data_IF_606763996461
#
_entry.id   IF_606763996461
#
_cell.length_a   1.000
_cell.length_b   1.000
_cell.length_c   1.000
_cell.angle_alpha   90.00
_cell.angle_beta   90.00
_cell.angle_gamma   90.00
#
_symmetry.space_group_name_H-M   'P 1'
#
loop_
_entity.id
_entity.type
_entity.pdbx_description
1 polymer ?
2 non-polymer ?
3 water ?
#
# COMPACT_ATOMS: atom_id res chain seq x y z
N UNK A 15 25.93 -13.58 10.22
CA UNK A 15 24.55 -13.97 9.99
C UNK A 15 23.84 -12.95 9.10
N UNK A 16 23.70 -13.30 7.82
CA UNK A 16 22.84 -12.55 6.93
C UNK A 16 21.53 -13.30 6.84
N UNK A 17 20.41 -12.71 7.23
CA UNK A 17 19.14 -13.44 7.14
C UNK A 17 18.55 -13.39 5.73
N UNK A 18 17.66 -14.34 5.48
CA UNK A 18 16.75 -14.23 4.37
C UNK A 18 15.66 -13.21 4.71
N UNK A 19 14.96 -12.73 3.68
CA UNK A 19 13.88 -11.79 3.86
C UNK A 19 12.68 -12.28 3.07
N UNK A 20 11.52 -12.33 3.72
CA UNK A 20 10.24 -12.63 3.07
C UNK A 20 9.34 -11.42 3.29
N UNK A 21 8.89 -10.82 2.19
CA UNK A 21 8.02 -9.65 2.23
C UNK A 21 6.67 -10.02 1.65
N UNK A 22 5.61 -9.92 2.45
CA UNK A 22 4.24 -9.93 1.95
C UNK A 22 3.90 -8.51 1.58
N UNK A 23 3.68 -8.28 0.30
CA UNK A 23 3.39 -6.94 -0.21
C UNK A 23 1.97 -6.96 -0.69
N UNK A 24 1.05 -6.35 0.06
CA UNK A 24 -0.38 -6.49 -0.20
C UNK A 24 -0.87 -5.21 -0.87
N UNK A 25 -1.56 -5.38 -2.00
CA UNK A 25 -2.01 -4.24 -2.79
C UNK A 25 -3.29 -3.64 -2.23
N UNK A 26 -3.26 -2.33 -2.02
CA UNK A 26 -4.47 -1.54 -1.74
C UNK A 26 -5.03 -1.83 -0.35
N UNK A 27 -4.16 -2.25 0.58
CA UNK A 27 -4.54 -2.64 1.93
C UNK A 27 -4.30 -1.50 2.92
N UNK A 28 -5.37 -0.92 3.43
CA UNK A 28 -5.25 -0.12 4.64
C UNK A 28 -5.17 -1.06 5.84
N UNK A 29 -4.98 -0.51 7.03
CA UNK A 29 -4.77 -1.35 8.22
C UNK A 29 -6.09 -1.88 8.77
N UNK A 30 -6.90 -2.51 7.92
CA UNK A 30 -8.20 -3.09 8.30
C UNK A 30 -7.94 -4.54 8.68
N UNK A 31 -7.39 -4.67 9.90
CA UNK A 31 -6.82 -5.91 10.42
C UNK A 31 -7.14 -5.98 11.90
N UNK A 32 -7.46 -7.19 12.39
CA UNK A 32 -7.76 -7.35 13.81
C UNK A 32 -6.69 -6.76 14.71
N UNK A 33 -5.43 -7.01 14.39
CA UNK A 33 -4.35 -6.53 15.25
C UNK A 33 -4.21 -5.02 15.25
N UNK A 34 -4.77 -4.33 14.27
CA UNK A 34 -4.81 -2.88 14.23
C UNK A 34 -6.09 -2.34 14.86
N UNK A 35 -6.83 -3.19 15.54
CA UNK A 35 -8.03 -2.76 16.24
C UNK A 35 -9.28 -2.73 15.39
N UNK A 36 -9.24 -3.27 14.18
CA UNK A 36 -10.47 -3.35 13.41
C UNK A 36 -11.45 -4.23 14.17
N UNK A 37 -12.67 -3.75 14.31
CA UNK A 37 -13.72 -4.56 14.93
C UNK A 37 -14.44 -5.41 13.91
N UNK A 38 -14.09 -5.26 12.64
CA UNK A 38 -14.77 -6.01 11.58
C UNK A 38 -13.90 -7.11 11.00
N UNK A 39 -12.62 -6.83 10.73
CA UNK A 39 -11.82 -7.75 9.92
C UNK A 39 -11.47 -9.01 10.69
N UNK A 40 -11.54 -10.15 9.99
CA UNK A 40 -11.19 -11.45 10.54
C UNK A 40 -9.86 -11.88 9.90
N UNK A 41 -8.76 -11.72 10.63
CA UNK A 41 -7.42 -11.82 10.07
C UNK A 41 -6.51 -12.62 11.00
N UNK A 42 -6.83 -13.88 11.26
CA UNK A 42 -6.06 -14.64 12.27
C UNK A 42 -4.59 -14.80 11.94
N UNK A 43 -4.24 -14.99 10.67
CA UNK A 43 -2.84 -15.28 10.34
C UNK A 43 -1.98 -14.03 10.40
N UNK A 44 -2.50 -12.91 9.92
CA UNK A 44 -1.76 -11.66 10.03
C UNK A 44 -1.66 -11.25 11.49
N UNK A 45 -2.74 -11.46 12.25
CA UNK A 45 -2.69 -11.14 13.68
C UNK A 45 -1.61 -11.97 14.37
N UNK A 46 -1.50 -13.25 14.00
CA UNK A 46 -0.46 -14.08 14.60
C UNK A 46 0.93 -13.55 14.27
N UNK A 47 1.13 -13.16 13.02
CA UNK A 47 2.40 -12.55 12.68
C UNK A 47 2.70 -11.33 13.54
N UNK A 48 1.69 -10.50 13.81
CA UNK A 48 1.91 -9.36 14.69
C UNK A 48 2.31 -9.79 16.10
N UNK A 49 1.73 -10.88 16.62
CA UNK A 49 2.13 -11.38 17.93
C UNK A 49 3.57 -11.87 17.94
N UNK A 50 4.15 -12.07 16.76
CA UNK A 50 5.53 -12.53 16.62
C UNK A 50 6.50 -11.43 16.17
N UNK A 51 6.09 -10.16 16.20
CA UNK A 51 6.94 -9.10 15.69
C UNK A 51 6.53 -7.77 16.23
N UNK A 52 6.93 -6.73 15.51
CA UNK A 52 6.67 -5.35 15.87
C UNK A 52 5.69 -4.79 14.85
N UNK A 53 4.62 -4.21 15.36
CA UNK A 53 3.58 -3.61 14.56
C UNK A 53 3.74 -2.10 14.61
N UNK A 54 3.83 -1.48 13.44
CA UNK A 54 4.00 -0.05 13.32
C UNK A 54 2.64 0.59 13.09
N UNK A 55 2.20 1.39 14.06
CA UNK A 55 0.92 2.05 14.00
C UNK A 55 0.93 3.39 13.28
N UNK A 56 2.11 3.90 12.93
CA UNK A 56 2.25 5.18 12.21
C UNK A 56 3.21 5.01 11.05
N UNK A 57 2.86 4.08 10.15
CA UNK A 57 3.62 3.87 8.91
C UNK A 57 2.86 4.49 7.75
N UNK A 58 3.61 5.14 6.84
CA UNK A 58 3.04 5.95 5.77
C UNK A 58 3.75 5.77 4.45
N UNK A 59 2.97 5.81 3.37
CA UNK A 59 3.48 5.72 2.02
C UNK A 59 3.80 7.09 1.46
N UNK A 60 4.50 7.11 0.32
CA UNK A 60 5.00 8.36 -0.26
C UNK A 60 4.13 8.90 -1.40
N UNK A 61 3.18 8.10 -1.89
CA UNK A 61 2.12 8.52 -2.78
C UNK A 61 1.09 7.38 -2.78
N UNK A 62 -0.18 7.74 -2.69
CA UNK A 62 -1.26 6.74 -2.57
C UNK A 62 -1.77 6.28 -3.94
N UNK A 63 -0.87 5.70 -4.72
CA UNK A 63 -1.22 4.98 -5.94
C UNK A 63 -0.13 3.96 -6.20
N UNK A 64 -0.46 2.92 -6.99
CA UNK A 64 0.38 1.73 -6.97
C UNK A 64 1.76 1.97 -7.54
N UNK A 65 1.85 2.45 -8.80
CA UNK A 65 3.14 2.44 -9.48
C UNK A 65 4.15 3.34 -8.77
N UNK A 66 3.85 4.60 -8.48
CA UNK A 66 4.85 5.44 -7.80
C UNK A 66 5.21 4.88 -6.43
N UNK A 67 4.22 4.38 -5.67
CA UNK A 67 4.51 3.89 -4.33
C UNK A 67 5.47 2.74 -4.38
N UNK A 68 5.23 1.80 -5.31
CA UNK A 68 6.03 0.61 -5.37
C UNK A 68 7.43 0.89 -5.89
N UNK A 69 7.55 1.70 -6.95
CA UNK A 69 8.92 2.00 -7.43
C UNK A 69 9.67 2.84 -6.41
N UNK A 70 8.98 3.70 -5.66
CA UNK A 70 9.64 4.43 -4.60
C UNK A 70 10.17 3.48 -3.53
N UNK A 71 9.35 2.51 -3.11
CA UNK A 71 9.78 1.56 -2.11
C UNK A 71 10.93 0.71 -2.62
N UNK A 72 10.84 0.27 -3.89
CA UNK A 72 11.84 -0.65 -4.44
C UNK A 72 13.15 0.06 -4.80
N UNK A 73 13.16 1.39 -4.89
CA UNK A 73 14.38 2.15 -5.10
C UNK A 73 14.83 2.91 -3.87
N UNK A 74 14.01 3.01 -2.82
CA UNK A 74 14.40 3.84 -1.69
C UNK A 74 14.48 5.30 -2.02
N UNK A 75 13.80 5.75 -3.05
CA UNK A 75 13.75 7.14 -3.47
C UNK A 75 12.30 7.60 -3.49
N UNK A 76 12.05 8.83 -3.19
CA UNK A 76 10.69 9.35 -3.19
C UNK A 76 10.16 9.60 -4.60
N UNK A 77 8.84 9.55 -4.80
CA UNK A 77 8.27 9.88 -6.12
C UNK A 77 8.73 11.21 -6.67
N UNK A 78 8.86 12.24 -5.84
CA UNK A 78 9.31 13.53 -6.33
C UNK A 78 10.80 13.57 -6.67
N UNK A 79 11.58 12.57 -6.24
CA UNK A 79 12.93 12.42 -6.75
C UNK A 79 12.91 11.79 -8.14
N UNK A 80 12.02 10.83 -8.36
CA UNK A 80 11.89 10.17 -9.66
C UNK A 80 11.07 10.95 -10.68
N UNK A 81 10.24 11.87 -10.24
CA UNK A 81 9.33 12.61 -11.09
C UNK A 81 8.21 11.78 -11.69
N UNK A 82 7.82 10.67 -11.06
CA UNK A 82 6.79 9.77 -11.59
C UNK A 82 5.67 9.71 -10.58
N UNK A 83 4.52 10.25 -10.96
CA UNK A 83 3.37 10.40 -10.07
C UNK A 83 2.11 9.76 -10.62
N UNK A 84 2.17 9.09 -11.77
CA UNK A 84 1.01 8.41 -12.33
C UNK A 84 1.36 6.97 -12.61
N UNK A 85 0.52 6.30 -13.39
CA UNK A 85 0.45 4.84 -13.46
C UNK A 85 0.86 4.26 -14.79
N UNK A 86 1.30 5.09 -15.74
CA UNK A 86 1.54 4.64 -17.09
C UNK A 86 3.01 4.66 -17.47
N UNK A 87 3.90 4.73 -16.49
CA UNK A 87 5.32 4.95 -16.73
C UNK A 87 6.15 4.00 -15.87
N UNK A 88 6.58 2.87 -16.42
CA UNK A 88 7.49 1.98 -15.69
C UNK A 88 8.74 2.73 -15.25
N UNK A 89 9.28 2.35 -14.08
CA UNK A 89 10.50 2.98 -13.59
C UNK A 89 11.56 2.97 -14.68
N UNK A 90 11.77 1.81 -15.29
CA UNK A 90 12.84 1.63 -16.22
C UNK A 90 12.55 2.20 -17.62
N UNK A 91 11.37 2.77 -17.84
CA UNK A 91 11.15 3.50 -19.08
C UNK A 91 11.71 4.91 -19.03
N UNK A 92 12.14 5.38 -17.85
CA UNK A 92 12.73 6.69 -17.65
C UNK A 92 14.10 6.59 -17.00
N UNK A 93 14.19 5.84 -15.88
CA UNK A 93 15.38 5.80 -14.99
C UNK A 93 16.01 4.42 -15.01
N UNK A 94 16.97 4.21 -15.89
CA UNK A 94 17.51 2.88 -16.06
C UNK A 94 18.61 2.54 -15.06
N UNK A 95 19.16 3.54 -14.35
CA UNK A 95 20.35 3.35 -13.54
C UNK A 95 20.15 3.34 -12.03
N UNK A 96 19.09 3.95 -11.51
CA UNK A 96 18.91 3.93 -10.06
C UNK A 96 18.87 2.50 -9.59
N UNK A 97 19.58 2.23 -8.51
CA UNK A 97 19.74 0.88 -8.00
C UNK A 97 18.53 0.47 -7.16
N UNK A 98 17.95 -0.69 -7.47
CA UNK A 98 16.75 -1.17 -6.80
C UNK A 98 17.08 -2.32 -5.86
N UNK A 99 16.06 -2.72 -5.10
CA UNK A 99 16.16 -3.86 -4.17
C UNK A 99 16.62 -5.12 -4.89
N UNK A 100 15.91 -5.61 -5.92
CA UNK A 100 16.37 -6.86 -6.55
C UNK A 100 17.75 -6.71 -7.16
N UNK A 101 18.07 -5.57 -7.76
CA UNK A 101 19.40 -5.39 -8.37
C UNK A 101 20.49 -5.52 -7.32
N UNK A 102 20.32 -4.80 -6.21
CA UNK A 102 21.35 -4.80 -5.18
C UNK A 102 21.48 -6.18 -4.54
N UNK A 103 20.35 -6.80 -4.24
CA UNK A 103 20.42 -8.11 -3.60
C UNK A 103 21.00 -9.16 -4.54
N UNK A 104 20.63 -9.15 -5.82
CA UNK A 104 21.18 -10.13 -6.75
C UNK A 104 22.69 -9.96 -6.88
N UNK A 105 23.16 -8.70 -6.94
CA UNK A 105 24.60 -8.43 -7.05
C UNK A 105 25.36 -8.90 -5.81
N UNK A 106 24.65 -8.98 -4.68
CA UNK A 106 25.24 -9.41 -3.42
C UNK A 106 24.93 -10.86 -3.08
N UNK A 107 24.68 -11.69 -4.09
CA UNK A 107 24.65 -13.12 -3.87
C UNK A 107 23.35 -13.70 -3.38
N UNK A 108 22.30 -12.90 -3.26
CA UNK A 108 20.99 -13.42 -2.87
C UNK A 108 20.22 -13.91 -4.09
N UNK A 109 19.44 -14.96 -3.89
CA UNK A 109 18.36 -15.25 -4.81
C UNK A 109 17.30 -14.17 -4.61
N UNK A 110 16.67 -13.74 -5.70
CA UNK A 110 15.70 -12.65 -5.70
C UNK A 110 14.41 -13.15 -6.34
N UNK A 111 13.33 -13.10 -5.59
CA UNK A 111 12.09 -13.73 -6.02
C UNK A 111 11.01 -12.68 -6.05
N UNK A 112 10.30 -12.64 -7.19
CA UNK A 112 9.12 -11.79 -7.35
C UNK A 112 7.97 -12.68 -7.76
N UNK A 113 6.93 -12.69 -6.92
CA UNK A 113 5.70 -13.44 -7.15
C UNK A 113 4.57 -12.44 -7.06
N UNK A 114 3.63 -12.54 -8.00
CA UNK A 114 2.48 -11.65 -7.88
C UNK A 114 2.83 -10.22 -8.23
N UNK A 115 2.08 -9.27 -7.68
CA UNK A 115 2.26 -7.85 -7.98
C UNK A 115 3.29 -7.24 -7.03
N UNK A 116 4.47 -6.95 -7.57
CA UNK A 116 5.58 -6.36 -6.83
C UNK A 116 5.83 -4.97 -7.42
N UNK A 117 6.58 -4.86 -8.51
CA UNK A 117 6.45 -3.65 -9.33
C UNK A 117 5.08 -3.62 -9.98
N UNK A 118 4.49 -2.42 -10.12
CA UNK A 118 3.20 -2.33 -10.82
C UNK A 118 3.34 -2.79 -12.25
N UNK A 119 4.47 -2.51 -12.89
CA UNK A 119 4.77 -2.90 -14.26
C UNK A 119 5.78 -4.04 -14.16
N UNK A 120 5.37 -5.25 -14.53
CA UNK A 120 6.21 -6.42 -14.36
C UNK A 120 7.47 -6.38 -15.16
N UNK A 121 7.52 -5.57 -16.22
CA UNK A 121 8.76 -5.42 -16.98
C UNK A 121 9.86 -4.78 -16.16
N UNK A 122 9.55 -3.99 -15.13
CA UNK A 122 10.59 -3.30 -14.39
C UNK A 122 11.48 -4.30 -13.65
N UNK A 123 12.78 -4.27 -13.94
CA UNK A 123 13.76 -5.15 -13.30
C UNK A 123 13.47 -6.62 -13.50
N UNK A 124 12.79 -6.98 -14.59
CA UNK A 124 12.44 -8.39 -14.77
C UNK A 124 13.68 -9.26 -14.71
N UNK A 125 14.80 -8.80 -15.28
CA UNK A 125 16.04 -9.56 -15.34
C UNK A 125 16.79 -9.57 -14.02
N UNK A 126 16.36 -8.81 -13.02
CA UNK A 126 17.04 -8.78 -11.73
C UNK A 126 16.48 -9.81 -10.77
N UNK A 127 15.45 -10.55 -11.18
CA UNK A 127 14.85 -11.59 -10.36
C UNK A 127 15.43 -12.91 -10.80
N UNK A 128 16.01 -13.67 -9.88
CA UNK A 128 16.44 -15.03 -10.20
C UNK A 128 15.24 -15.96 -10.35
N UNK A 129 14.12 -15.64 -9.70
CA UNK A 129 12.94 -16.47 -9.77
C UNK A 129 11.74 -15.53 -9.91
N UNK A 130 11.04 -15.62 -11.03
CA UNK A 130 10.03 -14.63 -11.38
C UNK A 130 8.74 -15.36 -11.76
N UNK A 131 7.64 -15.02 -11.08
CA UNK A 131 6.31 -15.50 -11.42
C UNK A 131 5.48 -14.24 -11.63
N UNK A 132 5.07 -14.02 -12.88
CA UNK A 132 4.38 -12.80 -13.23
C UNK A 132 3.10 -12.62 -12.44
N UNK A 133 2.79 -11.38 -12.11
CA UNK A 133 1.44 -11.04 -11.73
C UNK A 133 0.49 -11.50 -12.83
N UNK A 134 -0.71 -11.91 -12.44
CA UNK A 134 -1.67 -12.53 -13.33
C UNK A 134 -2.88 -11.64 -13.51
N UNK A 135 -3.60 -11.80 -14.62
CA UNK A 135 -4.82 -11.03 -14.83
C UNK A 135 -5.90 -11.42 -13.83
N UNK A 136 -6.90 -10.57 -13.76
CA UNK A 136 -8.08 -10.90 -12.95
C UNK A 136 -8.83 -12.10 -13.52
N UNK A 137 -9.48 -12.86 -12.63
CA UNK A 137 -10.31 -14.00 -13.00
C UNK A 137 -11.70 -13.79 -12.43
N UNK A 138 -12.71 -13.96 -13.29
CA UNK A 138 -14.10 -14.11 -12.88
C UNK A 138 -14.48 -15.56 -13.10
N UNK A 139 -14.90 -16.22 -12.03
CA UNK A 139 -15.23 -17.64 -12.06
C UNK A 139 -16.72 -17.93 -12.11
N UNK A 140 -17.56 -16.96 -11.90
CA UNK A 140 -18.98 -17.24 -11.99
C UNK A 140 -19.41 -17.26 -13.45
N UNK A 141 -20.09 -18.33 -13.91
CA UNK A 141 -20.53 -18.38 -15.32
C UNK A 141 -21.23 -17.11 -15.80
N UNK A 142 -22.06 -16.49 -14.96
CA UNK A 142 -22.71 -15.23 -15.34
C UNK A 142 -21.69 -14.14 -15.69
N UNK A 143 -20.62 -14.02 -14.92
CA UNK A 143 -19.63 -12.99 -15.20
C UNK A 143 -18.83 -13.36 -16.45
N UNK A 144 -18.53 -14.65 -16.61
CA UNK A 144 -17.87 -15.15 -17.82
C UNK A 144 -18.72 -14.83 -19.05
N UNK A 145 -20.04 -14.95 -18.91
CA UNK A 145 -20.95 -14.69 -20.02
C UNK A 145 -21.02 -13.20 -20.32
N UNK A 146 -21.07 -12.38 -19.29
CA UNK A 146 -21.01 -10.93 -19.49
C UNK A 146 -19.79 -10.57 -20.32
N UNK A 147 -18.62 -11.09 -19.93
CA UNK A 147 -17.39 -10.75 -20.63
C UNK A 147 -17.41 -11.31 -22.05
N UNK A 148 -18.07 -12.45 -22.24
CA UNK A 148 -18.19 -13.03 -23.57
C UNK A 148 -19.07 -12.15 -24.46
N UNK A 149 -20.16 -11.63 -23.90
CA UNK A 149 -21.05 -10.75 -24.64
C UNK A 149 -20.37 -9.42 -24.95
N UNK A 150 -19.44 -9.00 -24.08
CA UNK A 150 -18.57 -7.87 -24.39
C UNK A 150 -17.68 -8.18 -25.59
N UNK A 151 -17.00 -9.32 -25.57
CA UNK A 151 -16.05 -9.65 -26.63
C UNK A 151 -16.76 -9.76 -27.98
N UNK A 152 -17.95 -10.36 -27.98
CA UNK A 152 -18.82 -10.39 -29.15
C UNK A 152 -19.75 -9.18 -29.15
N UNK A 153 -19.11 -8.01 -29.10
CA UNK A 153 -19.75 -6.70 -29.13
C UNK A 153 -18.67 -5.65 -29.33
N UNK A 154 -17.42 -6.10 -29.44
CA UNK A 154 -16.26 -5.25 -29.59
C UNK A 154 -15.88 -4.43 -28.38
N UNK A 155 -16.50 -4.64 -27.21
CA UNK A 155 -16.17 -3.81 -26.06
C UNK A 155 -15.03 -4.43 -25.25
N UNK A 156 -14.01 -3.63 -24.98
CA UNK A 156 -13.14 -3.82 -23.83
C UNK A 156 -13.75 -3.07 -22.65
N UNK A 157 -14.34 -3.79 -21.70
CA UNK A 157 -14.93 -3.21 -20.50
C UNK A 157 -14.69 -4.14 -19.31
N UNK A 158 -14.63 -3.56 -18.10
CA UNK A 158 -14.46 -4.37 -16.91
C UNK A 158 -15.72 -5.19 -16.58
N UNK A 159 -15.54 -6.34 -15.92
CA UNK A 159 -16.61 -7.04 -15.25
C UNK A 159 -17.06 -6.31 -13.99
N UNK A 160 -17.84 -6.96 -13.13
CA UNK A 160 -18.32 -6.29 -11.90
C UNK A 160 -17.19 -6.03 -10.92
N UNK A 161 -17.51 -5.24 -9.92
CA UNK A 161 -16.50 -4.80 -8.96
C UNK A 161 -16.13 -5.82 -7.90
N UNK A 162 -16.80 -6.96 -7.88
CA UNK A 162 -16.57 -7.98 -6.86
C UNK A 162 -17.14 -9.28 -7.37
N UNK A 163 -16.72 -10.37 -6.72
CA UNK A 163 -17.22 -11.69 -7.06
C UNK A 163 -17.03 -12.61 -5.87
N UNK A 164 -17.97 -13.55 -5.67
CA UNK A 164 -17.95 -14.47 -4.51
C UNK A 164 -18.15 -15.93 -4.93
N UNK A 165 -17.37 -16.43 -5.82
CA UNK A 165 -17.57 -17.76 -6.37
C UNK A 165 -17.21 -18.83 -5.35
N UNK A 166 -17.94 -19.95 -5.42
CA UNK A 166 -17.78 -21.04 -4.45
C UNK A 166 -16.72 -22.01 -4.97
N UNK A 167 -15.46 -21.57 -4.80
CA UNK A 167 -14.33 -22.14 -5.49
C UNK A 167 -13.13 -22.29 -4.56
N UNK A 168 -12.23 -23.20 -4.92
CA UNK A 168 -10.96 -23.36 -4.22
C UNK A 168 -10.13 -22.08 -4.29
N UNK A 169 -9.24 -21.94 -3.32
CA UNK A 169 -8.42 -20.74 -3.21
C UNK A 169 -7.62 -20.45 -4.48
N UNK A 170 -7.14 -21.49 -5.16
CA UNK A 170 -6.30 -21.28 -6.33
C UNK A 170 -7.09 -20.89 -7.57
N UNK A 171 -8.40 -20.66 -7.43
CA UNK A 171 -9.21 -20.17 -8.54
C UNK A 171 -9.05 -18.68 -8.76
N UNK A 172 -8.40 -17.97 -7.85
CA UNK A 172 -8.05 -16.56 -8.03
C UNK A 172 -6.54 -16.42 -7.83
N UNK A 173 -5.99 -15.28 -8.28
CA UNK A 173 -4.55 -15.18 -8.44
C UNK A 173 -3.77 -15.27 -7.14
N UNK A 174 -4.34 -14.83 -6.01
CA UNK A 174 -3.54 -14.83 -4.79
C UNK A 174 -3.35 -16.22 -4.22
N UNK A 175 -4.32 -17.12 -4.42
CA UNK A 175 -4.08 -18.50 -4.00
C UNK A 175 -2.96 -19.11 -4.82
N UNK A 176 -2.90 -18.77 -6.09
CA UNK A 176 -1.80 -19.23 -6.94
C UNK A 176 -0.47 -18.63 -6.50
N UNK A 177 -0.46 -17.35 -6.16
CA UNK A 177 0.77 -16.75 -5.66
C UNK A 177 1.25 -17.46 -4.41
N UNK A 178 0.34 -17.83 -3.50
CA UNK A 178 0.77 -18.56 -2.31
C UNK A 178 1.41 -19.88 -2.70
N UNK A 179 0.80 -20.60 -3.65
CA UNK A 179 1.37 -21.85 -4.13
C UNK A 179 2.78 -21.64 -4.68
N UNK A 180 2.97 -20.60 -5.50
CA UNK A 180 4.30 -20.36 -6.04
C UNK A 180 5.29 -20.06 -4.93
N UNK A 181 4.86 -19.31 -3.91
CA UNK A 181 5.76 -18.98 -2.81
C UNK A 181 6.17 -20.23 -2.04
N UNK A 182 5.21 -21.11 -1.75
CA UNK A 182 5.49 -22.34 -1.01
C UNK A 182 6.47 -23.21 -1.79
N UNK A 183 6.22 -23.36 -3.10
CA UNK A 183 7.10 -24.18 -3.91
C UNK A 183 8.51 -23.60 -3.99
N UNK A 184 8.60 -22.27 -4.09
CA UNK A 184 9.90 -21.63 -4.25
C UNK A 184 10.70 -21.64 -2.95
N UNK A 185 10.01 -21.49 -1.81
CA UNK A 185 10.69 -21.65 -0.53
C UNK A 185 11.33 -23.03 -0.42
N UNK A 186 10.61 -24.08 -0.88
CA UNK A 186 11.22 -25.42 -0.85
C UNK A 186 12.45 -25.46 -1.75
N UNK A 187 12.34 -24.88 -2.96
CA UNK A 187 13.44 -24.93 -3.93
C UNK A 187 14.67 -24.20 -3.41
N UNK A 188 14.47 -23.09 -2.71
CA UNK A 188 15.54 -22.17 -2.31
C UNK A 188 15.96 -22.34 -0.84
N UNK A 189 15.58 -23.44 -0.20
CA UNK A 189 15.70 -23.51 1.26
C UNK A 189 17.13 -23.40 1.75
N UNK A 190 18.13 -23.81 0.95
CA UNK A 190 19.51 -23.72 1.41
C UNK A 190 20.28 -22.53 0.83
N UNK A 191 19.60 -21.58 0.20
CA UNK A 191 20.24 -20.40 -0.39
C UNK A 191 19.77 -19.16 0.35
N UNK A 192 20.65 -18.15 0.42
CA UNK A 192 20.23 -16.82 0.89
C UNK A 192 19.22 -16.25 -0.11
N UNK A 193 18.09 -15.74 0.38
CA UNK A 193 17.09 -15.25 -0.55
C UNK A 193 16.35 -14.03 0.01
N UNK A 194 15.85 -13.21 -0.91
CA UNK A 194 14.84 -12.21 -0.62
C UNK A 194 13.65 -12.50 -1.56
N UNK A 195 12.46 -12.62 -0.98
CA UNK A 195 11.26 -13.00 -1.71
C UNK A 195 10.14 -12.02 -1.45
N UNK A 196 9.60 -11.46 -2.51
CA UNK A 196 8.40 -10.63 -2.46
C UNK A 196 7.22 -11.46 -2.91
N UNK A 197 6.23 -11.60 -2.03
CA UNK A 197 4.97 -12.27 -2.36
C UNK A 197 3.93 -11.17 -2.46
N UNK A 198 3.60 -10.79 -3.68
CA UNK A 198 2.74 -9.67 -3.93
C UNK A 198 1.30 -10.07 -4.08
N UNK A 199 0.56 -10.06 -2.99
CA UNK A 199 -0.86 -10.39 -3.00
C UNK A 199 -1.62 -9.19 -3.54
N UNK A 200 -2.52 -9.46 -4.48
CA UNK A 200 -3.22 -8.40 -5.23
C UNK A 200 -4.50 -7.93 -4.57
N UNK A 201 -5.30 -8.83 -4.00
CA UNK A 201 -6.45 -8.37 -3.24
C UNK A 201 -5.94 -7.67 -1.97
N UNK A 202 -6.63 -6.62 -1.50
CA UNK A 202 -7.97 -6.20 -1.88
C UNK A 202 -8.08 -5.10 -2.96
N UNK A 203 -7.10 -4.96 -3.85
CA UNK A 203 -7.33 -4.15 -5.05
C UNK A 203 -8.55 -4.69 -5.80
N UNK A 204 -9.32 -3.78 -6.39
CA UNK A 204 -10.47 -4.17 -7.19
C UNK A 204 -10.06 -5.06 -8.35
N UNK A 205 -10.97 -5.91 -8.84
CA UNK A 205 -12.29 -6.23 -8.26
C UNK A 205 -12.10 -7.07 -7.01
N UNK A 206 -13.04 -6.97 -6.08
CA UNK A 206 -12.98 -7.71 -4.82
C UNK A 206 -13.47 -9.13 -5.09
N UNK A 207 -12.59 -9.94 -5.66
CA UNK A 207 -12.90 -11.28 -6.13
C UNK A 207 -12.24 -12.25 -5.18
N UNK A 208 -13.04 -12.99 -4.43
CA UNK A 208 -12.53 -13.88 -3.41
C UNK A 208 -13.51 -15.02 -3.21
N UNK A 209 -13.02 -16.19 -2.79
CA UNK A 209 -13.93 -17.33 -2.63
C UNK A 209 -15.02 -17.08 -1.60
N UNK A 210 -16.13 -17.76 -1.83
CA UNK A 210 -17.32 -17.69 -1.00
C UNK A 210 -17.03 -17.86 0.48
N UNK A 211 -16.15 -18.78 0.86
CA UNK A 211 -15.99 -19.02 2.28
C UNK A 211 -15.49 -17.80 3.02
N UNK A 212 -14.84 -16.87 2.31
CA UNK A 212 -14.34 -15.65 2.97
C UNK A 212 -15.44 -14.61 3.04
N UNK A 213 -16.30 -14.54 2.02
CA UNK A 213 -17.50 -13.72 2.12
C UNK A 213 -18.36 -14.18 3.30
N UNK A 214 -18.46 -15.50 3.50
CA UNK A 214 -19.32 -16.08 4.51
C UNK A 214 -18.85 -15.80 5.93
N UNK A 215 -17.65 -15.24 6.13
CA UNK A 215 -17.22 -14.79 7.43
C UNK A 215 -17.93 -13.52 7.88
N UNK A 216 -18.69 -12.85 7.02
CA UNK A 216 -19.26 -11.54 7.32
C UNK A 216 -20.71 -11.49 6.90
N UNK A 217 -21.48 -10.62 7.55
CA UNK A 217 -22.81 -10.26 7.10
C UNK A 217 -22.74 -8.83 6.61
N UNK A 218 -23.12 -8.60 5.36
CA UNK A 218 -22.98 -7.24 4.83
C UNK A 218 -23.75 -6.24 5.65
N UNK A 219 -24.84 -6.68 6.30
CA UNK A 219 -25.69 -5.79 7.07
C UNK A 219 -25.07 -5.39 8.39
N UNK A 220 -23.99 -6.04 8.82
CA UNK A 220 -23.31 -5.64 10.06
C UNK A 220 -22.38 -4.46 9.87
N UNK A 221 -21.98 -4.14 8.63
CA UNK A 221 -21.01 -3.08 8.41
C UNK A 221 -21.68 -1.75 8.64
N UNK A 222 -21.00 -0.90 9.42
CA UNK A 222 -21.39 0.49 9.52
C UNK A 222 -21.06 1.18 8.21
N UNK A 223 -21.96 2.03 7.76
CA UNK A 223 -21.76 2.82 6.54
C UNK A 223 -21.12 4.16 6.90
N UNK A 224 -19.99 4.51 6.32
CA UNK A 224 -19.39 5.81 6.63
C UNK A 224 -20.28 6.97 6.19
N UNK A 225 -20.18 8.09 6.90
CA UNK A 225 -20.98 9.24 6.54
C UNK A 225 -20.66 9.75 5.16
N UNK A 226 -21.69 10.14 4.43
CA UNK A 226 -21.53 10.70 3.09
C UNK A 226 -21.34 12.20 3.25
N UNK A 227 -20.12 12.56 3.63
CA UNK A 227 -19.77 13.94 3.93
C UNK A 227 -18.34 14.20 3.48
N UNK A 228 -18.12 15.27 2.75
CA UNK A 228 -16.78 15.69 2.42
C UNK A 228 -16.24 16.62 3.50
N UNK A 229 -14.93 16.68 3.73
CA UNK A 229 -14.42 17.60 4.76
C UNK A 229 -14.79 19.05 4.45
N UNK A 230 -15.26 19.75 5.47
CA UNK A 230 -15.62 21.14 5.32
C UNK A 230 -14.40 21.95 4.87
N UNK A 231 -14.59 22.77 3.83
CA UNK A 231 -13.53 23.59 3.27
C UNK A 231 -12.35 22.79 2.77
N UNK A 232 -12.56 21.54 2.38
CA UNK A 232 -11.48 20.82 1.73
C UNK A 232 -11.01 21.56 0.48
N UNK A 233 -9.76 21.29 0.08
CA UNK A 233 -9.33 21.74 -1.24
C UNK A 233 -10.18 21.05 -2.30
N UNK A 234 -10.48 21.76 -3.38
CA UNK A 234 -11.42 21.24 -4.36
C UNK A 234 -10.97 19.92 -4.97
N UNK A 235 -9.66 19.67 -5.07
CA UNK A 235 -9.15 18.41 -5.62
C UNK A 235 -8.61 17.46 -4.55
N UNK A 236 -9.03 17.62 -3.30
CA UNK A 236 -8.54 16.72 -2.25
C UNK A 236 -8.92 15.28 -2.55
N UNK A 237 -10.13 15.06 -3.04
CA UNK A 237 -10.66 13.72 -3.31
C UNK A 237 -11.00 13.58 -4.79
N UNK A 238 -10.79 12.38 -5.32
CA UNK A 238 -11.21 12.09 -6.69
C UNK A 238 -12.68 11.66 -6.71
N UNK A 239 -13.20 11.52 -7.93
CA UNK A 239 -14.51 10.92 -8.18
C UNK A 239 -14.42 9.42 -8.41
N UNK A 240 -13.35 8.79 -7.96
CA UNK A 240 -13.24 7.34 -7.93
C UNK A 240 -13.58 6.72 -9.29
N UNK A 241 -12.95 7.28 -10.33
CA UNK A 241 -13.01 6.68 -11.66
C UNK A 241 -12.63 5.22 -11.70
N UNK A 242 -11.66 4.82 -10.88
CA UNK A 242 -11.28 3.42 -10.86
C UNK A 242 -12.49 2.52 -10.62
N UNK A 243 -13.28 2.84 -9.60
CA UNK A 243 -14.44 2.00 -9.27
C UNK A 243 -15.54 2.18 -10.32
N UNK A 244 -15.73 3.42 -10.81
CA UNK A 244 -16.73 3.67 -11.85
C UNK A 244 -16.50 2.84 -13.10
N UNK A 245 -15.28 2.39 -13.36
CA UNK A 245 -15.01 1.57 -14.54
C UNK A 245 -15.56 0.18 -14.48
N UNK A 246 -16.03 -0.29 -13.34
CA UNK A 246 -16.54 -1.65 -13.19
C UNK A 246 -18.02 -1.72 -13.53
N UNK A 247 -18.40 -2.84 -14.14
CA UNK A 247 -19.79 -3.03 -14.54
C UNK A 247 -20.69 -3.00 -13.32
N UNK A 248 -21.83 -2.33 -13.45
CA UNK A 248 -22.80 -2.25 -12.38
C UNK A 248 -22.61 -1.11 -11.42
N UNK A 249 -21.55 -0.33 -11.53
CA UNK A 249 -21.34 0.81 -10.65
C UNK A 249 -21.92 2.05 -11.32
N UNK A 250 -22.92 2.70 -10.74
CA UNK A 250 -23.42 3.91 -11.40
C UNK A 250 -22.34 4.98 -11.44
N UNK A 251 -22.23 5.64 -12.59
CA UNK A 251 -21.18 6.60 -12.87
C UNK A 251 -21.65 8.03 -12.77
N UNK A 252 -22.92 8.26 -12.48
CA UNK A 252 -23.52 9.57 -12.60
C UNK A 252 -24.07 10.09 -11.27
N UNK A 253 -23.51 9.61 -10.15
CA UNK A 253 -23.98 9.97 -8.82
C UNK A 253 -22.83 10.30 -7.89
N UNK A 254 -23.07 11.24 -6.99
CA UNK A 254 -22.08 11.55 -5.98
C UNK A 254 -21.88 10.38 -5.02
N UNK A 255 -22.97 9.73 -4.60
CA UNK A 255 -22.90 8.72 -3.55
C UNK A 255 -23.60 7.44 -3.94
N UNK A 256 -22.98 6.32 -3.61
CA UNK A 256 -23.59 5.02 -3.77
C UNK A 256 -24.59 4.73 -2.66
N UNK A 257 -25.55 3.86 -2.98
CA UNK A 257 -26.59 3.46 -2.05
C UNK A 257 -26.03 2.59 -0.93
N UNK A 258 -26.82 2.41 0.13
CA UNK A 258 -26.41 1.59 1.26
C UNK A 258 -26.09 0.15 0.85
N UNK A 259 -26.94 -0.47 0.01
CA UNK A 259 -26.74 -1.87 -0.32
C UNK A 259 -25.42 -2.08 -1.07
N UNK A 260 -25.19 -1.29 -2.12
CA UNK A 260 -23.95 -1.44 -2.88
C UNK A 260 -22.74 -1.05 -2.04
N UNK A 261 -22.88 0.00 -1.22
CA UNK A 261 -21.80 0.35 -0.31
C UNK A 261 -21.44 -0.83 0.58
N UNK A 262 -22.45 -1.50 1.12
CA UNK A 262 -22.20 -2.67 1.96
C UNK A 262 -21.60 -3.83 1.17
N UNK A 263 -22.06 -4.06 -0.06
CA UNK A 263 -21.46 -5.12 -0.87
C UNK A 263 -19.98 -4.86 -1.08
N UNK A 264 -19.61 -3.60 -1.35
CA UNK A 264 -18.20 -3.25 -1.57
C UNK A 264 -17.39 -3.40 -0.28
N UNK A 265 -17.92 -2.89 0.83
CA UNK A 265 -17.25 -3.08 2.12
C UNK A 265 -17.06 -4.56 2.40
N UNK A 266 -18.11 -5.34 2.13
CA UNK A 266 -18.08 -6.78 2.33
C UNK A 266 -17.00 -7.42 1.47
N UNK A 267 -16.94 -7.06 0.19
CA UNK A 267 -15.92 -7.62 -0.69
C UNK A 267 -14.50 -7.26 -0.26
N UNK A 268 -14.29 -6.02 0.21
CA UNK A 268 -12.97 -5.62 0.68
C UNK A 268 -12.57 -6.49 1.87
N UNK A 269 -13.51 -6.70 2.82
CA UNK A 269 -13.22 -7.55 3.98
C UNK A 269 -13.02 -9.01 3.60
N UNK A 270 -13.85 -9.55 2.70
CA UNK A 270 -13.70 -10.93 2.26
C UNK A 270 -12.34 -11.12 1.61
N UNK A 271 -11.94 -10.14 0.79
CA UNK A 271 -10.65 -10.18 0.11
C UNK A 271 -9.50 -10.18 1.11
N UNK A 272 -9.60 -9.34 2.15
CA UNK A 272 -8.58 -9.33 3.19
C UNK A 272 -8.49 -10.68 3.87
N UNK A 273 -9.63 -11.29 4.23
CA UNK A 273 -9.58 -12.59 4.91
C UNK A 273 -9.04 -13.69 4.00
N UNK A 274 -9.32 -13.58 2.70
CA UNK A 274 -8.74 -14.51 1.72
C UNK A 274 -7.22 -14.40 1.69
N UNK A 275 -6.72 -13.17 1.58
CA UNK A 275 -5.28 -12.95 1.60
C UNK A 275 -4.68 -13.39 2.95
N UNK A 276 -5.38 -13.13 4.05
CA UNK A 276 -4.91 -13.60 5.36
C UNK A 276 -4.67 -15.10 5.34
N UNK A 277 -5.62 -15.86 4.75
CA UNK A 277 -5.43 -17.32 4.68
C UNK A 277 -4.23 -17.68 3.82
N UNK A 278 -3.99 -16.91 2.76
CA UNK A 278 -2.81 -17.20 1.91
C UNK A 278 -1.49 -16.88 2.63
N UNK A 279 -1.46 -15.80 3.41
CA UNK A 279 -0.32 -15.52 4.30
C UNK A 279 -0.07 -16.72 5.19
N UNK A 280 -1.14 -17.27 5.78
CA UNK A 280 -0.98 -18.42 6.66
C UNK A 280 -0.33 -19.60 5.95
N UNK A 281 -0.71 -19.85 4.70
CA UNK A 281 -0.12 -20.98 3.96
C UNK A 281 1.38 -20.77 3.75
N UNK A 282 1.78 -19.55 3.41
CA UNK A 282 3.19 -19.31 3.18
C UNK A 282 3.98 -19.41 4.48
N UNK A 283 3.43 -18.86 5.57
CA UNK A 283 4.10 -18.96 6.88
C UNK A 283 4.24 -20.40 7.33
N UNK A 284 3.22 -21.22 7.06
CA UNK A 284 3.28 -22.65 7.41
C UNK A 284 4.43 -23.32 6.69
N UNK A 285 4.62 -22.99 5.40
CA UNK A 285 5.75 -23.57 4.68
C UNK A 285 7.08 -23.07 5.21
N UNK A 286 7.18 -21.78 5.50
CA UNK A 286 8.41 -21.25 6.07
C UNK A 286 8.78 -22.00 7.34
N UNK A 287 7.78 -22.27 8.21
CA UNK A 287 8.02 -23.00 9.45
C UNK A 287 8.42 -24.45 9.16
N UNK A 288 7.66 -25.13 8.31
CA UNK A 288 7.91 -26.55 8.05
C UNK A 288 9.30 -26.79 7.47
N UNK A 289 9.80 -25.82 6.70
CA UNK A 289 11.10 -25.92 6.05
C UNK A 289 12.24 -25.51 6.96
N UNK A 290 11.95 -25.10 8.19
CA UNK A 290 12.99 -24.68 9.11
C UNK A 290 13.62 -23.36 8.75
N UNK A 291 12.88 -22.49 8.05
CA UNK A 291 13.42 -21.22 7.59
C UNK A 291 13.12 -20.06 8.53
N UNK A 292 12.19 -20.22 9.47
CA UNK A 292 11.83 -19.09 10.32
C UNK A 292 13.04 -18.65 11.16
N UNK A 293 13.93 -19.59 11.52
CA UNK A 293 15.08 -19.25 12.34
C UNK A 293 15.98 -18.22 11.69
N UNK A 294 16.00 -18.15 10.35
CA UNK A 294 16.91 -17.24 9.68
C UNK A 294 16.22 -16.37 8.64
N UNK A 295 14.92 -16.16 8.75
CA UNK A 295 14.19 -15.31 7.80
C UNK A 295 13.44 -14.23 8.58
N UNK A 296 13.75 -12.98 8.26
CA UNK A 296 12.92 -11.85 8.70
C UNK A 296 11.70 -11.78 7.79
N UNK A 297 10.53 -11.57 8.39
CA UNK A 297 9.28 -11.45 7.65
C UNK A 297 8.75 -10.04 7.81
N UNK A 298 8.38 -9.44 6.68
CA UNK A 298 7.78 -8.12 6.63
C UNK A 298 6.42 -8.24 5.99
N UNK A 299 5.43 -7.58 6.57
CA UNK A 299 4.08 -7.49 6.02
C UNK A 299 3.82 -6.02 5.78
N UNK A 300 3.54 -5.65 4.54
CA UNK A 300 3.44 -4.24 4.17
C UNK A 300 2.41 -4.08 3.06
N UNK A 301 2.08 -2.82 2.76
CA UNK A 301 1.09 -2.47 1.75
C UNK A 301 1.63 -1.32 0.91
N UNK A 302 1.10 -1.16 -0.31
CA UNK A 302 1.49 -0.02 -1.14
C UNK A 302 0.75 1.28 -0.86
N UNK A 303 -0.38 1.28 -0.16
CA UNK A 303 -1.10 2.50 0.19
C UNK A 303 -2.38 2.09 0.89
N UNK A 304 -3.04 3.08 1.47
CA UNK A 304 -4.34 2.91 2.08
C UNK A 304 -5.47 2.99 1.09
N UNK A 305 -6.68 3.19 1.60
CA UNK A 305 -7.85 2.97 0.76
C UNK A 305 -9.09 3.49 1.45
N UNK A 306 -10.09 3.82 0.63
CA UNK A 306 -11.41 4.22 1.08
C UNK A 306 -12.45 3.22 0.59
N UNK A 307 -13.26 2.73 1.53
CA UNK A 307 -14.42 1.90 1.24
C UNK A 307 -15.65 2.64 1.75
N UNK A 308 -15.90 3.83 1.21
CA UNK A 308 -17.07 4.62 1.51
C UNK A 308 -16.79 5.82 2.40
N UNK A 309 -15.58 5.97 2.92
CA UNK A 309 -15.25 7.13 3.76
C UNK A 309 -15.30 8.40 2.91
N UNK A 310 -15.89 9.45 3.47
CA UNK A 310 -16.20 10.67 2.74
C UNK A 310 -17.16 10.41 1.59
N UNK A 311 -17.88 9.30 1.67
CA UNK A 311 -18.70 8.84 0.55
C UNK A 311 -17.92 8.47 -0.68
N UNK A 312 -16.61 8.28 -0.55
CA UNK A 312 -15.70 8.08 -1.66
C UNK A 312 -15.03 6.71 -1.57
N UNK A 313 -14.25 6.40 -2.61
CA UNK A 313 -13.77 5.05 -2.84
C UNK A 313 -12.34 5.08 -3.39
N UNK A 314 -11.65 3.98 -3.27
CA UNK A 314 -10.34 3.77 -3.90
C UNK A 314 -9.28 4.58 -3.14
N UNK A 315 -8.23 5.07 -3.81
CA UNK A 315 -7.09 5.69 -3.14
C UNK A 315 -6.94 7.09 -3.73
N UNK A 316 -5.76 7.46 -4.20
CA UNK A 316 -5.60 8.61 -5.10
C UNK A 316 -5.80 9.93 -4.37
N UNK A 317 -5.27 10.04 -3.15
CA UNK A 317 -5.33 11.29 -2.41
C UNK A 317 -4.18 11.38 -1.44
N UNK A 318 -4.10 12.55 -0.81
CA UNK A 318 -3.21 12.81 0.32
C UNK A 318 -3.95 12.75 1.66
N UNK A 319 -5.16 12.21 1.68
CA UNK A 319 -5.88 12.06 2.94
C UNK A 319 -5.20 11.01 3.81
N UNK A 320 -5.27 11.19 5.14
CA UNK A 320 -4.68 10.25 6.09
C UNK A 320 -5.09 8.82 5.78
N UNK A 321 -6.38 8.60 5.48
CA UNK A 321 -6.89 7.24 5.26
C UNK A 321 -6.25 6.56 4.08
N UNK A 322 -5.74 7.34 3.10
CA UNK A 322 -5.08 6.80 1.91
C UNK A 322 -3.59 6.66 2.06
N UNK A 323 -2.96 7.39 2.98
CA UNK A 323 -1.50 7.41 3.10
C UNK A 323 -1.01 6.46 4.19
N UNK A 324 -1.83 6.21 5.22
CA UNK A 324 -1.44 5.33 6.33
C UNK A 324 -1.57 3.86 5.92
N UNK A 325 -0.58 3.04 6.26
CA UNK A 325 -0.58 1.63 5.89
C UNK A 325 -0.19 0.76 7.06
N UNK A 326 -0.59 -0.51 7.04
CA UNK A 326 -0.03 -1.47 8.01
C UNK A 326 1.41 -1.74 7.67
N UNK A 327 2.18 -2.10 8.70
CA UNK A 327 3.56 -2.53 8.53
C UNK A 327 3.92 -3.35 9.76
N UNK A 328 4.27 -4.62 9.56
CA UNK A 328 4.67 -5.51 10.65
C UNK A 328 6.01 -6.10 10.27
N UNK A 329 6.97 -6.09 11.20
CA UNK A 329 8.26 -6.69 10.96
C UNK A 329 8.54 -7.71 12.06
N UNK A 330 8.85 -8.93 11.67
CA UNK A 330 9.18 -10.01 12.59
C UNK A 330 10.60 -10.47 12.28
N UNK A 331 11.54 -10.21 13.20
CA UNK A 331 12.90 -10.65 12.99
C UNK A 331 12.96 -12.17 13.05
N UNK A 332 13.97 -12.72 12.39
CA UNK A 332 14.18 -14.15 12.39
C UNK A 332 14.31 -14.64 13.83
N UNK A 333 13.88 -15.89 14.07
CA UNK A 333 13.75 -16.39 15.44
C UNK A 333 15.11 -16.61 16.10
N UNK A 334 16.21 -16.67 15.34
CA UNK A 334 17.53 -16.80 15.95
C UNK A 334 18.10 -15.47 16.43
N UNK A 335 17.47 -14.36 16.11
CA UNK A 335 18.02 -13.06 16.46
C UNK A 335 17.80 -12.79 17.95
N UNK A 336 18.90 -12.62 18.68
CA UNK A 336 18.83 -12.53 20.14
C UNK A 336 18.06 -11.31 20.61
N UNK A 337 18.13 -10.21 19.88
CA UNK A 337 17.42 -9.03 20.33
C UNK A 337 15.99 -8.90 19.84
N UNK A 338 15.36 -9.97 19.38
CA UNK A 338 14.08 -9.80 18.70
C UNK A 338 12.95 -9.45 19.66
N UNK A 339 12.05 -8.59 19.19
CA UNK A 339 10.86 -8.14 19.90
C UNK A 339 9.64 -8.81 19.28
N UNK A 340 8.69 -9.24 20.11
CA UNK A 340 7.48 -9.89 19.63
C UNK A 340 6.25 -9.42 20.39
N UNK A 341 5.22 -9.06 19.63
CA UNK A 341 3.94 -8.68 20.18
C UNK A 341 3.86 -7.26 20.68
N UNK A 342 4.79 -6.40 20.28
CA UNK A 342 4.85 -5.03 20.70
C UNK A 342 4.50 -4.11 19.54
N UNK A 343 4.00 -2.93 19.85
CA UNK A 343 3.72 -1.91 18.86
C UNK A 343 4.75 -0.78 18.94
N UNK A 344 4.88 -0.07 17.83
CA UNK A 344 5.68 1.14 17.78
C UNK A 344 4.80 2.24 17.18
N UNK A 345 4.84 3.42 17.78
CA UNK A 345 4.24 4.62 17.24
C UNK A 345 5.28 5.51 16.55
N UNK A 346 6.47 4.99 16.29
CA UNK A 346 7.47 5.75 15.54
C UNK A 346 6.95 6.08 14.14
N UNK A 347 7.20 7.31 13.69
CA UNK A 347 6.73 7.72 12.38
C UNK A 347 7.69 7.17 11.34
N UNK A 348 7.23 6.22 10.56
CA UNK A 348 8.07 5.56 9.59
C UNK A 348 7.40 5.58 8.23
N UNK A 349 8.22 5.29 7.20
CA UNK A 349 7.82 5.43 5.81
C UNK A 349 8.20 4.18 5.04
N UNK A 350 7.40 3.87 4.01
CA UNK A 350 7.76 2.74 3.16
C UNK A 350 9.09 2.94 2.45
N UNK A 351 9.48 4.20 2.19
CA UNK A 351 10.78 4.51 1.58
C UNK A 351 11.93 4.17 2.50
N UNK A 352 11.64 3.82 3.76
CA UNK A 352 12.65 3.36 4.70
C UNK A 352 12.94 1.89 4.58
N UNK A 353 12.09 1.13 3.88
CA UNK A 353 12.26 -0.32 3.89
C UNK A 353 13.56 -0.73 3.22
N UNK A 354 13.88 -0.16 2.05
CA UNK A 354 15.12 -0.54 1.35
C UNK A 354 16.35 -0.25 2.20
N UNK A 355 16.56 0.94 2.77
CA UNK A 355 17.78 1.12 3.58
C UNK A 355 17.77 0.27 4.83
N UNK A 356 16.56 -0.07 5.33
CA UNK A 356 16.48 -1.02 6.45
C UNK A 356 17.00 -2.38 6.05
N UNK A 357 16.58 -2.87 4.88
CA UNK A 357 17.06 -4.16 4.40
C UNK A 357 18.55 -4.13 4.17
N UNK A 358 19.06 -3.00 3.66
CA UNK A 358 20.50 -2.87 3.45
C UNK A 358 21.23 -3.11 4.75
N UNK A 359 20.77 -2.46 5.83
CA UNK A 359 21.45 -2.60 7.11
C UNK A 359 21.26 -3.98 7.67
N UNK A 360 20.05 -4.53 7.50
CA UNK A 360 19.74 -5.82 8.08
C UNK A 360 20.62 -6.90 7.49
N UNK A 361 20.88 -6.83 6.19
CA UNK A 361 21.62 -7.87 5.48
C UNK A 361 23.09 -7.50 5.27
N UNK A 362 23.57 -6.44 5.91
CA UNK A 362 24.99 -6.14 5.89
C UNK A 362 25.53 -5.73 4.54
N UNK A 363 24.73 -5.06 3.72
CA UNK A 363 25.14 -4.65 2.39
C UNK A 363 25.54 -3.19 2.35
N UNK A 364 26.27 -2.82 1.30
CA UNK A 364 26.53 -1.42 0.97
C UNK A 364 25.44 -0.97 0.01
N UNK A 365 24.62 0.00 0.44
CA UNK A 365 23.50 0.40 -0.38
C UNK A 365 23.71 1.68 -1.15
N UNK A 366 22.78 1.99 -2.05
CA UNK A 366 22.84 3.21 -2.84
C UNK A 366 22.35 4.41 -2.04
N UNK A 367 22.48 5.58 -2.65
CA UNK A 367 21.86 6.79 -2.15
C UNK A 367 20.38 6.52 -1.91
N UNK A 368 19.85 7.07 -0.81
CA UNK A 368 18.45 6.85 -0.45
C UNK A 368 17.84 8.13 0.09
N UNK A 369 16.53 8.24 -0.09
CA UNK A 369 15.72 9.28 0.52
C UNK A 369 15.11 8.89 1.86
N UNK A 370 15.27 7.62 2.26
CA UNK A 370 14.77 7.14 3.53
C UNK A 370 15.92 6.91 4.49
N UNK A 371 15.64 6.17 5.54
CA UNK A 371 16.62 5.82 6.54
C UNK A 371 16.25 4.46 7.12
N UNK A 372 17.23 3.77 7.65
CA UNK A 372 16.98 2.49 8.27
C UNK A 372 16.12 2.65 9.54
N UNK A 373 15.12 1.78 9.71
CA UNK A 373 14.33 1.71 10.94
C UNK A 373 14.68 0.47 11.76
N UNK A 374 15.81 -0.16 11.47
CA UNK A 374 16.19 -1.34 12.23
C UNK A 374 16.22 -1.06 13.74
N UNK A 375 16.64 0.15 14.14
CA UNK A 375 16.69 0.52 15.56
C UNK A 375 15.32 0.40 16.21
N UNK A 376 14.29 0.85 15.51
CA UNK A 376 12.95 0.82 16.05
C UNK A 376 12.36 -0.58 16.00
N UNK A 377 12.71 -1.38 14.99
CA UNK A 377 12.31 -2.78 14.99
C UNK A 377 12.82 -3.48 16.25
N UNK A 378 14.02 -3.13 16.68
CA UNK A 378 14.57 -3.78 17.88
C UNK A 378 14.19 -3.07 19.18
N UNK A 379 13.87 -1.78 19.12
CA UNK A 379 13.49 -1.00 20.31
C UNK A 379 12.33 -0.12 19.91
N UNK A 380 11.10 -0.65 19.95
CA UNK A 380 9.96 0.05 19.32
C UNK A 380 9.59 1.37 19.93
N UNK A 381 9.99 1.67 21.17
CA UNK A 381 9.66 2.94 21.79
C UNK A 381 10.76 3.95 21.69
N UNK A 382 11.75 3.71 20.82
CA UNK A 382 12.81 4.69 20.61
C UNK A 382 12.18 5.97 20.10
N UNK A 383 12.48 7.13 20.69
CA UNK A 383 12.00 8.39 20.11
C UNK A 383 12.49 8.52 18.67
N UNK A 384 11.57 8.88 17.77
CA UNK A 384 11.86 8.79 16.35
C UNK A 384 11.50 10.09 15.63
N UNK A 385 11.32 9.99 14.30
CA UNK A 385 11.29 11.14 13.42
C UNK A 385 10.12 12.06 13.70
N UNK A 386 10.29 13.31 13.33
CA UNK A 386 9.31 14.35 13.50
C UNK A 386 8.21 14.34 12.44
N UNK A 387 8.46 13.78 11.24
CA UNK A 387 7.52 13.91 10.14
C UNK A 387 7.60 12.70 9.24
N UNK A 388 6.51 12.45 8.53
CA UNK A 388 6.44 11.58 7.36
C UNK A 388 5.73 12.35 6.26
N UNK A 389 6.21 12.23 5.02
CA UNK A 389 5.73 13.06 3.91
C UNK A 389 5.33 12.23 2.70
N UNK A 390 4.48 12.84 1.88
CA UNK A 390 3.96 12.23 0.66
C UNK A 390 3.65 13.34 -0.34
N UNK A 391 3.35 12.93 -1.57
CA UNK A 391 2.89 13.83 -2.63
C UNK A 391 1.71 13.18 -3.33
N UNK A 392 0.99 14.00 -4.09
CA UNK A 392 0.02 13.49 -5.04
C UNK A 392 -0.18 14.54 -6.13
N UNK A 393 0.07 14.18 -7.39
CA UNK A 393 -0.09 15.10 -8.51
C UNK A 393 -1.53 15.08 -9.00
N UNK A 394 -2.05 16.27 -9.31
CA UNK A 394 -3.33 16.41 -10.00
C UNK A 394 -3.03 16.97 -11.38
N UNK A 395 -2.65 16.09 -12.29
CA UNK A 395 -2.14 16.53 -13.59
C UNK A 395 -0.78 17.23 -13.45
N UNK A 396 -0.31 17.78 -14.56
CA UNK A 396 1.03 18.33 -14.60
C UNK A 396 1.14 19.66 -13.88
N UNK A 397 0.03 20.37 -13.65
CA UNK A 397 0.13 21.72 -13.17
C UNK A 397 -0.05 21.86 -11.67
N UNK A 398 -0.54 20.83 -10.97
CA UNK A 398 -0.84 20.93 -9.56
C UNK A 398 -0.17 19.78 -8.83
N UNK A 399 0.55 20.10 -7.74
CA UNK A 399 1.19 19.09 -6.91
C UNK A 399 0.75 19.28 -5.48
N UNK A 400 0.14 18.24 -4.90
CA UNK A 400 -0.11 18.21 -3.49
C UNK A 400 1.07 17.64 -2.75
N UNK A 401 1.45 18.31 -1.67
CA UNK A 401 2.55 17.94 -0.79
C UNK A 401 1.98 17.83 0.62
N UNK A 402 2.26 16.72 1.31
CA UNK A 402 1.65 16.52 2.60
C UNK A 402 2.66 16.02 3.63
N UNK A 403 2.37 16.36 4.88
CA UNK A 403 3.19 15.97 6.03
C UNK A 403 2.29 15.59 7.19
N UNK A 404 2.72 14.60 7.96
CA UNK A 404 2.14 14.35 9.28
C UNK A 404 3.25 14.30 10.31
N UNK A 405 2.93 14.78 11.52
CA UNK A 405 3.79 14.59 12.69
C UNK A 405 3.32 13.45 13.57
N UNK A 406 2.30 12.69 13.15
CA UNK A 406 1.69 11.68 13.99
C UNK A 406 0.41 12.14 14.66
N UNK A 407 0.10 13.40 14.61
CA UNK A 407 -1.12 13.94 15.20
C UNK A 407 -1.90 14.81 14.24
N UNK A 408 -1.21 15.62 13.46
CA UNK A 408 -1.80 16.54 12.49
C UNK A 408 -1.28 16.22 11.10
N UNK A 409 -2.12 16.44 10.10
CA UNK A 409 -1.73 16.36 8.69
C UNK A 409 -1.90 17.73 8.08
N UNK A 410 -0.89 18.16 7.37
CA UNK A 410 -0.89 19.45 6.70
C UNK A 410 -0.52 19.23 5.24
N UNK A 411 -1.32 19.78 4.33
CA UNK A 411 -1.18 19.53 2.91
C UNK A 411 -1.26 20.85 2.15
N UNK A 412 -0.31 21.10 1.26
CA UNK A 412 -0.37 22.25 0.35
C UNK A 412 -0.57 21.73 -1.07
N UNK A 413 -1.51 22.34 -1.78
CA UNK A 413 -1.73 22.08 -3.19
C UNK A 413 -1.11 23.27 -3.90
N UNK A 414 0.00 23.00 -4.57
CA UNK A 414 0.85 24.02 -5.16
C UNK A 414 0.77 24.01 -6.68
N UNK A 415 0.96 25.17 -7.25
CA UNK A 415 1.34 25.27 -8.65
C UNK A 415 2.65 24.52 -8.80
N UNK A 416 2.67 23.49 -9.63
CA UNK A 416 3.80 22.60 -9.67
C UNK A 416 5.01 23.23 -10.31
N UNK A 417 4.82 24.36 -10.98
CA UNK A 417 5.93 25.07 -11.58
C UNK A 417 6.46 26.14 -10.63
N UNK A 418 5.59 26.99 -10.13
CA UNK A 418 6.02 28.19 -9.42
C UNK A 418 6.18 27.96 -7.93
N UNK A 419 5.58 26.89 -7.41
CA UNK A 419 5.50 26.59 -6.00
C UNK A 419 4.50 27.47 -5.26
N UNK A 420 3.70 28.31 -5.93
CA UNK A 420 2.66 29.09 -5.25
C UNK A 420 1.64 28.14 -4.62
N UNK A 421 1.11 28.50 -3.47
CA UNK A 421 0.01 27.74 -2.86
C UNK A 421 -1.29 28.07 -3.57
N UNK A 422 -1.99 27.03 -4.02
CA UNK A 422 -3.34 27.15 -4.55
C UNK A 422 -4.39 26.86 -3.49
N UNK A 423 -4.08 25.99 -2.53
CA UNK A 423 -4.91 25.77 -1.36
C UNK A 423 -4.12 25.01 -0.33
N UNK A 424 -4.54 25.13 0.91
CA UNK A 424 -3.89 24.44 2.02
C UNK A 424 -4.93 23.78 2.90
N UNK A 425 -4.52 22.69 3.54
CA UNK A 425 -5.41 21.90 4.37
C UNK A 425 -4.68 21.51 5.64
N UNK A 426 -5.39 21.59 6.76
CA UNK A 426 -4.90 21.14 8.06
C UNK A 426 -5.97 20.27 8.71
N UNK A 427 -5.62 19.02 8.96
CA UNK A 427 -6.54 18.04 9.49
C UNK A 427 -5.99 17.43 10.77
N UNK A 428 -6.81 17.42 11.81
CA UNK A 428 -6.45 16.79 13.08
C UNK A 428 -6.72 15.28 13.01
N UNK A 429 -5.74 14.48 13.44
CA UNK A 429 -5.81 13.02 13.40
C UNK A 429 -5.26 12.43 14.70
N UNK A 430 -5.80 12.87 15.82
CA UNK A 430 -5.35 12.40 17.13
C UNK A 430 -5.94 11.02 17.45
N UNK A 431 -7.21 10.79 17.10
CA UNK A 431 -7.85 9.52 17.45
C UNK A 431 -8.75 9.00 16.32
N UNK A 432 -8.56 9.46 15.07
CA UNK A 432 -9.32 8.97 13.94
C UNK A 432 -8.48 9.18 12.70
N UNK A 433 -8.60 8.24 11.77
CA UNK A 433 -8.05 8.40 10.43
C UNK A 433 -8.84 9.36 9.57
N UNK A 434 -10.00 9.81 10.01
CA UNK A 434 -10.87 10.70 9.26
C UNK A 434 -10.93 12.05 9.94
N UNK A 435 -11.04 13.10 9.14
CA UNK A 435 -11.37 14.42 9.63
C UNK A 435 -12.32 15.09 8.66
N UNK A 436 -13.37 15.71 9.20
CA UNK A 436 -14.38 16.37 8.40
C UNK A 436 -14.28 17.89 8.46
N UNK A 437 -13.13 18.43 8.90
CA UNK A 437 -13.00 19.89 8.95
C UNK A 437 -11.58 20.31 8.61
N UNK A 438 -11.42 21.05 7.52
CA UNK A 438 -10.14 21.68 7.20
C UNK A 438 -9.94 22.89 8.10
N UNK A 439 -8.94 22.84 8.96
CA UNK A 439 -8.66 23.91 9.91
C UNK A 439 -7.67 24.95 9.40
N UNK A 440 -7.23 24.84 8.16
CA UNK A 440 -6.26 25.81 7.64
C UNK A 440 -6.87 27.20 7.67
N UNK A 441 -6.09 28.15 8.17
CA UNK A 441 -6.54 29.51 8.28
C UNK A 441 -7.37 29.79 9.52
N UNK A 442 -7.78 28.78 10.25
CA UNK A 442 -8.59 29.00 11.46
C UNK A 442 -7.72 29.61 12.53
N UNK A 443 -8.19 30.70 13.12
CA UNK A 443 -7.35 31.46 14.02
C UNK A 443 -6.97 30.69 15.28
N UNK A 444 -7.72 29.66 15.65
CA UNK A 444 -7.39 28.87 16.83
C UNK A 444 -6.26 27.90 16.58
N UNK A 445 -5.84 27.71 15.32
CA UNK A 445 -4.87 26.68 14.98
C UNK A 445 -3.63 27.26 14.32
N UNK A 446 -3.35 28.55 14.55
CA UNK A 446 -2.22 29.20 13.87
C UNK A 446 -0.90 28.54 14.25
N UNK A 447 -0.74 28.15 15.51
CA UNK A 447 0.51 27.56 15.94
C UNK A 447 0.72 26.19 15.33
N UNK A 448 -0.34 25.37 15.30
CA UNK A 448 -0.24 24.04 14.69
C UNK A 448 0.07 24.19 13.21
N UNK A 449 -0.61 25.15 12.56
CA UNK A 449 -0.41 25.29 11.12
C UNK A 449 1.01 25.72 10.83
N UNK A 450 1.55 26.63 11.67
CA UNK A 450 2.90 27.12 11.40
C UNK A 450 3.92 26.02 11.63
N UNK A 451 3.69 25.20 12.66
CA UNK A 451 4.63 24.14 12.93
C UNK A 451 4.60 23.13 11.80
N UNK A 452 3.39 22.74 11.37
CA UNK A 452 3.30 21.72 10.33
C UNK A 452 3.83 22.27 9.00
N UNK A 453 3.58 23.56 8.72
CA UNK A 453 4.07 24.13 7.50
C UNK A 453 5.59 24.14 7.49
N UNK A 454 6.20 24.38 8.66
CA UNK A 454 7.64 24.37 8.69
C UNK A 454 8.19 22.99 8.38
N UNK A 455 7.53 21.96 8.95
CA UNK A 455 7.97 20.59 8.66
C UNK A 455 7.80 20.31 7.17
N UNK A 456 6.64 20.70 6.61
CA UNK A 456 6.40 20.43 5.20
C UNK A 456 7.44 21.13 4.34
N UNK A 457 7.71 22.40 4.66
CA UNK A 457 8.58 23.19 3.79
C UNK A 457 10.03 22.72 3.87
N UNK A 458 10.42 22.08 4.98
CA UNK A 458 11.77 21.51 5.01
C UNK A 458 11.89 20.41 3.96
N UNK A 459 10.84 19.60 3.79
CA UNK A 459 10.90 18.56 2.78
C UNK A 459 10.64 19.12 1.38
N UNK A 460 9.77 20.13 1.27
CA UNK A 460 9.30 20.66 0.00
C UNK A 460 9.59 22.17 -0.06
N UNK A 461 10.84 22.55 -0.30
CA UNK A 461 11.18 23.97 -0.37
C UNK A 461 10.45 24.66 -1.51
N UNK A 462 10.31 25.98 -1.37
CA UNK A 462 9.65 26.78 -2.37
C UNK A 462 10.63 27.49 -3.28
N UNK A 463 11.94 27.42 -2.99
CA UNK A 463 12.96 28.24 -3.64
C UNK A 463 14.00 27.39 -4.36
N UNK A 464 13.62 26.20 -4.81
CA UNK A 464 14.51 25.30 -5.56
C UNK A 464 13.92 24.89 -6.92
N UNK A 465 12.95 25.64 -7.43
CA UNK A 465 12.41 25.44 -8.76
C UNK A 465 11.21 24.52 -8.79
N UNK A 466 10.77 24.15 -10.01
CA UNK A 466 9.59 23.28 -10.17
C UNK A 466 9.81 21.86 -9.70
N UNK A 467 8.70 21.16 -9.41
CA UNK A 467 8.75 19.71 -9.23
C UNK A 467 9.22 19.08 -10.53
N UNK A 468 9.99 18.00 -10.41
CA UNK A 468 10.34 17.20 -11.57
C UNK A 468 9.09 16.54 -12.15
N UNK A 469 9.04 16.44 -13.47
CA UNK A 469 7.93 15.80 -14.17
C UNK A 469 8.48 14.82 -15.20
N UNK A 470 8.40 13.52 -14.92
CA UNK A 470 8.91 12.51 -15.83
C UNK A 470 7.89 11.43 -16.20
N UNK A 471 6.62 11.62 -15.88
CA UNK A 471 5.61 10.68 -16.40
C UNK A 471 5.52 10.83 -17.91
N UNK A 472 5.33 9.72 -18.58
CA UNK A 472 5.16 9.71 -20.02
C UNK A 472 3.86 9.04 -20.45
N UNK A 473 3.43 9.24 -21.71
CA UNK A 473 2.19 8.60 -22.16
C UNK A 473 2.21 7.09 -21.96
#
# INVERSE_FOLDING_TARGET
MGSSHHHHHHGSQQSQPNVLVFYVDDLRAELGCYGSKTAITPNIDKLATEGVQFNKAYVQQAICAPSRMSTLTGLRPETLGIYSIFTPLRSVHKDVVSVPQLFKENGYKTVSIGKVYHHGTDDKNQWTNYFTKEPNTYNKPENIALLEQFKKEGKKANGPAFENADVADEAYKDGRAAKYAVETLKKLKNDKFIMFVGFSKPHLPFNAPKKYWDLYDKNNFEIPERKKPENMYRLALTNWGELKGYHGIPNDVEYLDDNLTRDLIHGYHASISYVDAQVGKVMEALEALGLRKNTTVIFMSDHGYKIGEYGAWCKHSNEEIDVRVPLIVSRETSYKGRVAGKTSDALVENVDIFPTLVELCGLEGPKTDGKSILQVIDRPNTPWDQVATAVYARGKNIMGCTATDGEWRYTEWRDAKTQDILGAELYEHKNSLLSFKNLSGNTKYKKEEARMKGLLETQFPRNQGPFLQHDTPRN
#
